data_IF_543720750358
#
_entry.id   IF_543720750358
#
_cell.length_a   1.000
_cell.length_b   1.000
_cell.length_c   1.000
_cell.angle_alpha   90.00
_cell.angle_beta   90.00
_cell.angle_gamma   90.00
#
_symmetry.space_group_name_H-M   'P 1'
#
loop_
_entity.id
_entity.type
_entity.pdbx_description
1 polymer ?
#
# COMPACT_ATOMS: atom_id res chain seq x y z
N UNK A 1 -17.89 9.78 -29.99
CA UNK A 1 -17.36 10.77 -28.65
C UNK A 1 -15.66 10.76 -28.33
N UNK A 2 -15.37 12.30 -27.92
CA UNK A 2 -14.59 12.88 -28.15
C UNK A 2 -13.72 11.98 -27.28
N UNK A 3 -12.66 11.72 -27.69
CA UNK A 3 -11.30 11.06 -26.25
C UNK A 3 -11.12 11.60 -25.55
N UNK A 4 -11.08 11.68 -24.33
CA UNK A 4 -10.38 12.35 -23.00
C UNK A 4 -8.83 12.29 -23.22
N UNK A 5 -8.73 13.26 -24.23
CA UNK A 5 -6.87 13.52 -24.65
C UNK A 5 -6.45 13.85 -23.29
N UNK A 6 -7.41 14.73 -22.02
CA UNK A 6 -6.68 15.40 -20.75
C UNK A 6 -6.23 13.92 -20.26
N UNK A 7 -6.32 12.67 -20.19
CA UNK A 7 -6.05 11.92 -18.56
C UNK A 7 -4.77 10.67 -19.33
N UNK A 8 -4.34 11.35 -20.67
CA UNK A 8 -3.53 10.36 -21.19
C UNK A 8 -1.73 10.51 -20.57
N UNK A 9 -1.47 9.13 -20.03
CA UNK A 9 0.14 9.46 -18.90
C UNK A 9 1.26 9.84 -20.15
N UNK A 10 0.96 9.16 -21.25
CA UNK A 10 2.00 9.01 -22.57
C UNK A 10 1.97 10.45 -23.09
N UNK A 11 0.75 11.31 -23.26
CA UNK A 11 0.59 12.51 -23.82
C UNK A 11 0.44 14.12 -22.78
N UNK A 12 0.47 15.04 -23.96
CA UNK A 12 0.23 16.31 -23.25
C UNK A 12 1.59 16.76 -22.33
N UNK A 13 1.06 17.59 -20.91
CA UNK A 13 2.18 17.70 -19.83
C UNK A 13 2.42 16.97 -18.85
N UNK A 14 3.53 16.28 -18.29
CA UNK A 14 3.56 15.45 -17.66
C UNK A 14 3.03 16.03 -15.73
N UNK A 15 3.15 17.10 -15.71
CA UNK A 15 3.62 17.12 -14.26
C UNK A 15 1.46 16.88 -14.17
N UNK A 16 1.13 17.35 -15.17
CA UNK A 16 -0.36 17.39 -14.79
C UNK A 16 -0.82 15.84 -15.21
N UNK A 17 -0.32 15.34 -15.67
CA UNK A 17 -0.48 13.64 -16.16
C UNK A 17 -0.30 13.05 -14.49
N UNK A 18 0.79 13.04 -13.95
CA UNK A 18 1.20 12.37 -12.96
C UNK A 18 0.31 12.80 -11.87
N UNK A 19 0.19 14.72 -11.90
CA UNK A 19 -0.95 14.57 -10.45
C UNK A 19 -2.30 14.16 -10.93
N UNK A 20 -2.95 14.38 -11.86
CA UNK A 20 -4.47 14.02 -11.73
C UNK A 20 -4.48 12.68 -11.75
N UNK A 21 -3.38 11.65 -11.94
CA UNK A 21 -3.16 10.25 -11.76
C UNK A 21 -3.26 9.91 -10.56
N UNK A 22 -1.98 10.56 -9.94
CA UNK A 22 -2.27 10.49 -8.21
C UNK A 22 -2.99 10.80 -7.45
N UNK A 23 -3.51 11.64 -7.69
CA UNK A 23 -4.90 12.46 -6.68
C UNK A 23 -5.68 11.44 -6.49
N UNK A 24 -6.64 10.64 -7.18
CA UNK A 24 -7.26 9.79 -7.02
C UNK A 24 -6.98 8.54 -6.14
N UNK A 25 -5.44 8.11 -6.52
CA UNK A 25 -4.95 7.05 -5.44
C UNK A 25 -4.72 7.59 -4.06
N UNK A 26 -4.23 8.98 -3.51
CA UNK A 26 -3.85 9.62 -2.49
C UNK A 26 -5.51 9.43 -1.68
N UNK A 27 -6.78 9.98 -2.63
CA UNK A 27 -7.85 10.16 -1.97
C UNK A 27 -8.48 8.61 -1.51
N UNK A 28 -7.99 7.45 -2.58
CA UNK A 28 -8.62 6.38 -2.09
C UNK A 28 -7.95 5.70 -0.92
N UNK A 29 -6.61 6.13 -0.80
CA UNK A 29 -6.09 5.39 0.15
C UNK A 29 -6.60 6.19 1.48
N UNK A 30 -6.81 7.70 1.71
CA UNK A 30 -7.95 8.27 2.60
C UNK A 30 -8.63 7.65 3.14
N UNK A 31 -9.38 7.36 2.19
CA UNK A 31 -10.80 6.48 2.07
C UNK A 31 -10.54 5.17 3.02
N UNK A 32 -9.94 4.72 2.47
CA UNK A 32 -9.57 3.12 3.22
C UNK A 32 -9.10 3.23 4.58
N UNK A 33 -8.35 4.10 4.94
CA UNK A 33 -7.81 4.81 5.97
C UNK A 33 -8.92 5.06 7.22
N UNK A 34 -9.98 6.16 6.77
CA UNK A 34 -11.48 6.69 7.02
C UNK A 34 -12.35 5.03 7.27
N UNK A 35 -12.08 4.38 6.32
CA UNK A 35 -13.29 2.87 6.56
C UNK A 35 -13.09 2.34 7.01
N UNK A 36 -11.58 2.15 7.83
CA UNK A 36 -10.77 1.36 8.60
C UNK A 36 -11.09 1.63 9.96
N UNK A 37 -11.03 3.17 10.46
CA UNK A 37 -11.27 3.88 11.72
C UNK A 37 -12.69 3.87 12.22
N UNK A 38 -13.87 4.09 11.36
CA UNK A 38 -14.88 4.07 11.27
C UNK A 38 -15.71 1.99 11.68
N UNK A 39 -15.02 1.03 11.32
CA UNK A 39 -15.30 0.03 11.53
C UNK A 39 -15.14 -0.40 12.75
N UNK A 40 -13.69 -0.03 12.95
CA UNK A 40 -13.16 -0.03 14.65
C UNK A 40 -13.78 0.43 15.36
N UNK A 41 -14.36 1.59 14.87
CA UNK A 41 -15.33 2.60 16.14
C UNK A 41 -16.72 1.70 16.22
N UNK A 42 -17.64 1.12 15.21
CA UNK A 42 -18.38 0.57 15.45
C UNK A 42 -18.17 -1.13 16.06
N UNK A 43 -17.53 -1.92 15.80
CA UNK A 43 -16.92 -2.82 16.28
C UNK A 43 -16.85 -2.77 17.99
N UNK A 44 -15.89 -1.37 18.28
CA UNK A 44 -15.29 -1.05 20.05
C UNK A 44 -16.38 -0.96 20.42
N UNK A 45 -17.85 0.00 19.68
CA UNK A 45 -19.12 0.48 20.51
C UNK A 45 -20.05 -0.55 20.56
N UNK A 46 -20.26 -1.57 19.88
CA UNK A 46 -21.30 -2.61 19.55
C UNK A 46 -21.08 -4.10 19.71
N UNK A 47 -19.38 -4.75 19.67
CA UNK A 47 -19.10 -6.04 20.39
C UNK A 47 -17.87 -5.86 21.22
N UNK A 48 -17.76 -4.88 21.35
CA UNK A 48 -17.30 -4.67 22.93
C UNK A 48 -15.55 -4.62 22.87
N UNK A 49 -14.86 -4.32 24.10
CA UNK A 49 -13.30 -4.57 24.04
C UNK A 49 -12.85 -5.93 23.58
N UNK A 50 -13.94 -7.30 23.76
CA UNK A 50 -13.54 -8.52 23.30
C UNK A 50 -13.81 -8.72 22.19
N UNK A 51 -14.62 -8.03 21.28
CA UNK A 51 -14.54 -8.11 19.93
C UNK A 51 -13.44 -7.31 19.21
N UNK A 52 -13.27 -5.62 19.43
CA UNK A 52 -12.11 -5.51 19.21
C UNK A 52 -10.91 -6.03 19.52
N UNK A 53 -10.52 -6.19 20.81
CA UNK A 53 -9.39 -7.24 20.99
C UNK A 53 -8.88 -8.48 20.30
N UNK A 54 -10.13 -9.11 19.46
CA UNK A 54 -10.21 -10.14 18.88
C UNK A 54 -9.80 -10.38 17.30
N UNK A 55 -10.56 -9.01 16.95
CA UNK A 55 -9.74 -8.33 15.47
C UNK A 55 -8.47 -8.05 15.62
N UNK A 56 -7.61 -7.38 16.87
CA UNK A 56 -6.57 -6.51 16.61
C UNK A 56 -5.57 -7.52 16.71
N UNK A 57 -5.86 -8.95 17.55
CA UNK A 57 -4.84 -9.49 17.68
C UNK A 57 -4.30 -10.30 16.27
N UNK A 58 -5.26 -10.39 15.78
CA UNK A 58 -5.28 -11.06 14.26
C UNK A 58 -4.68 -10.06 12.72
N UNK A 59 -4.61 -9.06 13.04
CA UNK A 59 -4.88 -8.21 11.93
C UNK A 59 -3.29 -8.24 11.48
N UNK A 60 -2.26 -8.46 11.92
CA UNK A 60 -0.89 -8.69 11.49
C UNK A 60 -0.93 -10.01 10.63
N UNK A 61 -1.39 -10.95 10.90
CA UNK A 61 -1.80 -12.27 10.17
C UNK A 61 -2.41 -12.49 8.69
N UNK A 62 -3.05 -11.41 8.82
CA UNK A 62 -3.71 -10.70 7.37
C UNK A 62 -2.85 -10.17 6.48
N UNK A 63 -2.09 -9.25 7.40
CA UNK A 63 -1.27 -8.26 6.56
C UNK A 63 -0.31 -9.04 5.75
N UNK A 64 0.15 -10.03 6.17
CA UNK A 64 1.66 -11.21 5.51
C UNK A 64 0.43 -11.60 4.35
N UNK A 65 -0.31 -12.54 3.67
CA UNK A 65 -1.09 -12.86 2.51
C UNK A 65 -1.37 -11.34 1.67
N UNK A 66 -1.86 -10.48 2.44
CA UNK A 66 -2.20 -9.59 1.70
C UNK A 66 -1.18 -8.80 0.63
N UNK A 67 -0.30 -8.04 1.70
CA UNK A 67 0.80 -7.41 1.29
C UNK A 67 1.56 -8.41 -0.06
N UNK A 68 1.69 -9.56 0.33
CA UNK A 68 2.85 -10.76 -0.67
C UNK A 68 1.12 -10.47 -2.32
N UNK A 69 -0.02 -10.85 -2.32
CA UNK A 69 -0.47 -10.44 -2.86
C UNK A 69 -0.37 -8.85 -4.20
N UNK A 70 -0.65 -8.26 -2.87
CA UNK A 70 -0.37 -6.62 -3.51
C UNK A 70 0.79 -6.68 -4.35
N UNK A 71 2.21 -6.86 -3.77
CA UNK A 71 3.50 -7.46 -4.46
C UNK A 71 3.48 -7.55 -5.90
N UNK A 72 2.46 -9.42 -6.09
CA UNK A 72 2.08 -9.43 -7.23
C UNK A 72 1.23 -8.73 -8.41
N UNK A 73 0.73 -8.49 -7.49
CA UNK A 73 -0.50 -7.59 -8.41
C UNK A 73 -0.08 -6.31 -8.95
N UNK A 74 0.98 -5.60 -8.09
CA UNK A 74 2.24 -4.82 -8.89
C UNK A 74 2.65 -5.02 -10.23
N UNK A 75 3.45 -6.28 -9.71
CA UNK A 75 4.14 -7.05 -11.31
C UNK A 75 3.66 -7.28 -12.36
N UNK A 76 1.88 -7.42 -12.07
CA UNK A 76 1.21 -7.68 -13.62
C UNK A 76 0.91 -6.30 -13.68
N UNK A 77 0.75 -5.38 -12.67
CA UNK A 77 0.39 -3.96 -13.41
C UNK A 77 1.24 -3.10 -14.18
N UNK A 78 2.80 -3.80 -14.15
CA UNK A 78 3.76 -2.91 -14.83
C UNK A 78 4.03 -3.73 -16.31
N UNK A 79 3.62 -4.94 -16.54
CA UNK A 79 3.73 -5.64 -17.10
C UNK A 79 2.04 -4.91 -18.28
N UNK A 80 1.24 -5.35 -17.94
CA UNK A 80 -0.09 -4.76 -18.13
C UNK A 80 0.20 -3.06 -18.93
N UNK A 81 0.85 -2.16 -18.14
CA UNK A 81 1.38 -0.89 -18.49
C UNK A 81 2.21 -0.99 -19.66
N UNK A 82 3.26 -1.16 -19.79
CA UNK A 82 4.07 -1.77 -20.82
C UNK A 82 3.54 -2.06 -21.63
N UNK A 83 2.89 -2.99 -21.95
CA UNK A 83 2.02 -3.50 -23.01
C UNK A 83 1.25 -2.35 -23.72
N UNK A 84 0.53 -2.27 -22.81
CA UNK A 84 -0.42 -0.82 -22.85
C UNK A 84 0.29 0.34 -23.60
N UNK A 85 1.01 1.02 -23.35
CA UNK A 85 1.89 2.10 -23.71
C UNK A 85 2.39 1.47 -25.18
N UNK A 86 3.06 0.32 -25.26
CA UNK A 86 3.71 -0.34 -26.55
C UNK A 86 2.85 -0.32 -27.54
N UNK A 87 1.03 -0.25 -27.48
CA UNK A 87 -0.27 -0.43 -28.44
C UNK A 87 -0.46 -2.05 -28.34
N UNK A 88 0.56 -2.72 -28.00
CA UNK A 88 0.92 -4.42 -28.37
C UNK A 88 -0.52 -4.85 -27.95
N UNK A 89 -1.43 -4.56 -28.59
CA UNK A 89 -2.57 -4.89 -27.81
C UNK A 89 -3.00 -7.00 -27.78
N UNK A 90 -2.34 -7.56 -28.64
CA UNK A 90 -2.60 -9.00 -28.61
C UNK A 90 -1.68 -9.61 -27.06
N UNK A 91 -0.36 -9.10 -26.59
CA UNK A 91 0.09 -9.31 -25.38
C UNK A 91 -0.58 -8.62 -24.09
N UNK A 92 -1.19 -7.54 -24.04
CA UNK A 92 -1.94 -7.09 -23.76
C UNK A 92 -3.26 -7.41 -23.09
N UNK A 93 -3.80 -8.18 -24.31
CA UNK A 93 -5.04 -9.20 -24.10
C UNK A 93 -4.64 -10.65 -22.92
N UNK A 94 -3.70 -11.33 -23.40
CA UNK A 94 -2.98 -12.36 -22.92
C UNK A 94 -2.59 -12.17 -22.03
N UNK A 95 -2.02 -10.86 -20.98
CA UNK A 95 -1.08 -10.44 -20.09
C UNK A 95 -2.67 -10.10 -18.86
N UNK A 96 -3.39 -9.37 -19.54
CA UNK A 96 -4.89 -9.03 -18.33
C UNK A 96 -5.44 -10.70 -18.36
N UNK A 97 -5.90 -11.94 -19.07
CA UNK A 97 -6.14 -13.14 -18.61
C UNK A 97 -5.64 -13.66 -18.36
N UNK A 98 -4.14 -13.71 -18.27
CA UNK A 98 -3.12 -14.27 -17.00
C UNK A 98 -3.22 -13.55 -15.56
N UNK A 99 -3.18 -12.23 -15.78
CA UNK A 99 -3.12 -11.79 -14.15
C UNK A 99 -4.64 -12.21 -13.55
N UNK A 100 -5.92 -12.33 -14.23
CA UNK A 100 -7.14 -12.14 -13.47
C UNK A 100 -7.00 -13.76 -13.63
N UNK A 101 -6.64 -14.89 -14.22
CA UNK A 101 -6.34 -16.31 -13.79
C UNK A 101 -5.78 -16.29 -12.30
N UNK A 102 -4.25 -15.72 -12.53
CA UNK A 102 -3.38 -15.89 -11.42
C UNK A 102 -3.83 -15.46 -10.29
N UNK A 103 -4.99 -14.47 -10.31
CA UNK A 103 -5.26 -13.50 -8.76
C UNK A 103 -6.55 -14.68 -8.38
N UNK A 104 -7.34 -15.13 -9.41
CA UNK A 104 -8.25 -16.12 -8.84
C UNK A 104 -7.65 -17.45 -8.46
N UNK A 105 -6.79 -17.93 -8.80
CA UNK A 105 -5.92 -19.42 -8.80
C UNK A 105 -5.67 -18.83 -7.43
N UNK A 106 -4.99 -18.08 -7.21
CA UNK A 106 -4.33 -17.75 -5.67
C UNK A 106 -5.17 -16.89 -4.55
N UNK A 107 -6.14 -16.52 -5.31
CA UNK A 107 -7.54 -16.48 -4.20
C UNK A 107 -7.99 -17.25 -3.83
N UNK A 108 -8.33 -18.27 -4.48
CA UNK A 108 -9.07 -19.54 -3.88
C UNK A 108 -8.14 -20.34 -3.06
N UNK A 109 -6.77 -20.36 -3.08
CA UNK A 109 -5.63 -21.13 -2.48
C UNK A 109 -5.75 -20.48 -1.29
N UNK A 110 -5.71 -19.17 -1.29
CA UNK A 110 -5.51 -18.64 -0.15
C UNK A 110 -6.57 -18.77 0.97
N UNK A 111 -7.78 -17.96 0.57
CA UNK A 111 -8.99 -18.53 0.81
C UNK A 111 -8.84 -19.70 1.52
N UNK A 112 -9.15 -21.41 0.76
CA UNK A 112 -9.16 -22.55 1.23
C UNK A 112 -8.25 -22.61 2.59
N UNK A 113 -6.60 -22.60 2.12
CA UNK A 113 -5.59 -22.64 3.29
C UNK A 113 -5.99 -21.42 4.29
N UNK A 114 -6.09 -20.56 4.19
CA UNK A 114 -6.67 -19.57 5.42
C UNK A 114 -7.64 -20.34 6.10
N UNK A 115 -8.63 -20.65 5.83
CA UNK A 115 -9.37 -21.20 6.78
C UNK A 115 -9.43 -22.63 7.21
N UNK A 116 -8.49 -23.36 6.23
CA UNK A 116 -8.11 -24.78 6.99
C UNK A 116 -6.96 -24.41 8.48
N UNK A 117 -5.99 -23.25 8.12
CA UNK A 117 -4.86 -23.22 8.62
C UNK A 117 -5.26 -22.44 10.11
N UNK A 118 -6.51 -21.65 10.03
CA UNK A 118 -7.02 -20.34 11.01
C UNK A 118 -6.78 -21.28 12.35
N UNK A 119 -7.07 -22.39 12.92
CA UNK A 119 -6.77 -23.07 13.93
C UNK A 119 -6.09 -23.20 14.37
N UNK A 120 -4.56 -23.56 13.28
CA UNK A 120 -3.57 -23.77 14.10
C UNK A 120 -2.55 -22.91 14.08
N UNK A 121 -3.10 -21.55 13.36
CA UNK A 121 -2.53 -19.96 13.22
C UNK A 121 -2.84 -19.48 14.78
N UNK A 122 -3.95 -19.48 15.37
CA UNK A 122 -4.64 -19.16 16.05
C UNK A 122 -3.84 -19.31 17.49
N UNK A 123 -3.95 -20.74 17.48
CA UNK A 123 -2.81 -21.40 18.52
C UNK A 123 -1.57 -21.35 18.70
N UNK A 124 -0.69 -21.42 17.72
CA UNK A 124 0.28 -20.61 17.76
C UNK A 124 0.80 -19.33 18.01
N UNK A 125 -0.08 -18.10 17.56
CA UNK A 125 -0.24 -17.08 18.24
C UNK A 125 -0.70 -17.02 19.80
N UNK A 126 -0.73 -18.17 20.24
CA UNK A 126 -1.53 -18.32 21.83
C UNK A 126 -3.02 -16.92 22.21
N UNK A 127 -3.82 -16.93 20.76
CA UNK A 127 -4.72 -16.20 21.27
C UNK A 127 -5.36 -16.69 22.74
N UNK A 128 -5.73 -15.70 23.46
CA UNK A 128 -6.49 -15.99 24.65
C UNK A 128 -7.84 -17.02 24.52
N UNK A 129 -8.14 -17.32 25.32
CA UNK A 129 -9.23 -18.41 25.39
C UNK A 129 -10.76 -18.13 25.49
N UNK A 130 -10.85 -17.05 26.01
CA UNK A 130 -12.02 -16.06 26.20
C UNK A 130 -12.23 -15.25 25.15
N UNK A 131 -11.14 -14.76 23.79
CA UNK A 131 -11.34 -14.23 22.74
C UNK A 131 -11.71 -15.16 21.75
N UNK A 132 -10.93 -16.33 21.73
CA UNK A 132 -10.65 -17.55 20.71
C UNK A 132 -11.63 -17.91 19.81
N UNK A 133 -12.74 -18.10 20.63
CA UNK A 133 -13.81 -18.63 19.22
C UNK A 133 -14.68 -17.39 18.52
N UNK A 134 -14.07 -16.08 18.98
CA UNK A 134 -15.01 -14.35 18.37
C UNK A 134 -13.53 -14.49 17.27
N UNK A 135 -12.84 -14.77 17.43
CA UNK A 135 -11.63 -14.65 16.46
C UNK A 135 -11.54 -15.39 14.93
N UNK A 136 -11.74 -16.87 15.82
CA UNK A 136 -11.73 -18.09 14.66
C UNK A 136 -13.01 -17.81 13.76
N UNK A 137 -13.97 -17.36 14.67
CA UNK A 137 -15.18 -17.16 13.42
C UNK A 137 -14.61 -15.93 12.84
N UNK A 138 -14.41 -14.40 13.46
CA UNK A 138 -13.75 -13.72 12.54
C UNK A 138 -12.89 -14.16 11.46
N UNK A 139 -11.78 -14.99 11.39
CA UNK A 139 -10.72 -15.48 10.78
C UNK A 139 -11.16 -16.24 9.26
N UNK A 140 -12.31 -17.25 9.89
CA UNK A 140 -12.89 -17.90 9.04
C UNK A 140 -13.42 -17.59 7.84
N UNK A 141 -14.37 -16.25 8.06
CA UNK A 141 -15.07 -15.64 7.18
C UNK A 141 -14.14 -14.73 6.40
N UNK A 142 -13.57 -13.99 7.04
CA UNK A 142 -12.80 -13.18 6.27
C UNK A 142 -11.45 -14.00 5.34
N UNK A 143 -11.21 -15.14 5.96
CA UNK A 143 -10.33 -16.20 4.71
C UNK A 143 -11.19 -16.88 3.82
N UNK A 144 -11.87 -16.85 4.25
CA UNK A 144 -13.27 -17.65 3.29
C UNK A 144 -13.75 -16.50 2.11
N UNK A 145 -13.68 -14.94 2.38
CA UNK A 145 -13.61 -13.87 1.73
C UNK A 145 -12.48 -13.13 0.91
N UNK A 146 -10.91 -13.93 1.42
CA UNK A 146 -9.70 -13.47 0.42
C UNK A 146 -9.73 -13.70 -0.84
N UNK A 147 -10.00 -14.46 -1.65
CA UNK A 147 -10.13 -14.58 -3.13
C UNK A 147 -11.07 -13.44 -3.28
N UNK A 148 -12.06 -12.46 -3.30
CA UNK A 148 -12.59 -11.70 -3.98
C UNK A 148 -11.64 -9.91 -3.82
N UNK A 149 -10.88 -10.10 -2.25
CA UNK A 149 -9.97 -8.69 -2.30
C UNK A 149 -8.73 -9.02 -2.99
N UNK A 150 -8.07 -10.12 -3.42
CA UNK A 150 -7.33 -10.81 -4.14
C UNK A 150 -7.66 -9.94 -5.67
N UNK A 151 -8.78 -10.69 -6.09
CA UNK A 151 -9.75 -10.27 -7.23
C UNK A 151 -9.65 -8.84 -7.60
N UNK A 152 -9.62 -8.22 -6.63
CA UNK A 152 -10.08 -6.59 -6.39
C UNK A 152 -9.28 -5.98 -7.11
N UNK A 153 -8.17 -5.84 -5.87
CA UNK A 153 -6.52 -5.83 -5.88
C UNK A 153 -6.05 -5.52 -7.62
N UNK A 154 -6.14 -6.87 -8.06
CA UNK A 154 -5.90 -7.09 -8.99
C UNK A 154 -6.31 -6.39 -10.31
N UNK A 155 -7.82 -6.35 -10.63
CA UNK A 155 -8.44 -5.63 -11.19
C UNK A 155 -8.37 -4.37 -11.04
N UNK A 156 -8.77 -3.64 -10.15
CA UNK A 156 -7.89 -2.06 -9.89
C UNK A 156 -6.43 -2.15 -10.07
N UNK A 157 -5.67 -3.19 -10.19
CA UNK A 157 -4.52 -3.11 -10.64
C UNK A 157 -4.35 -2.64 -12.24
N UNK A 158 -5.09 -3.32 -13.35
CA UNK A 158 -5.15 -3.36 -14.22
C UNK A 158 -6.20 -1.98 -14.88
N UNK A 159 -6.91 -1.34 -14.22
CA UNK A 159 -7.33 -0.15 -14.16
C UNK A 159 -6.16 0.97 -14.38
N UNK A 160 -5.53 0.51 -13.12
CA UNK A 160 -4.62 1.80 -13.23
C UNK A 160 -3.69 1.39 -14.14
N UNK A 161 -3.47 0.37 -14.84
CA UNK A 161 -2.01 0.08 -15.86
C UNK A 161 -2.82 0.54 -17.25
N UNK A 162 -3.87 1.31 -16.88
CA UNK A 162 -4.57 1.60 -18.66
C UNK A 162 -4.78 3.33 -18.00
N UNK A 163 -4.08 3.67 -17.39
CA UNK A 163 -3.93 5.22 -16.96
C UNK A 163 -5.24 5.50 -15.95
N UNK A 164 -5.98 4.69 -15.46
CA UNK A 164 -7.48 4.95 -14.68
C UNK A 164 -7.39 5.18 -13.27
N UNK A 165 -7.05 5.71 -12.46
CA UNK A 165 -7.35 5.80 -11.33
C UNK A 165 -8.41 6.30 -10.65
N UNK A 166 -9.40 7.21 -11.11
CA UNK A 166 -10.70 7.57 -10.79
C UNK A 166 -11.93 6.20 -10.54
N UNK A 167 -11.50 5.04 -11.50
CA UNK A 167 -12.71 4.04 -11.04
C UNK A 167 -12.64 3.68 -9.71
N UNK A 168 -11.15 3.09 -9.72
CA UNK A 168 -11.21 2.05 -9.04
C UNK A 168 -11.22 2.95 -7.19
N UNK A 169 -11.07 4.71 -7.31
CA UNK A 169 -11.28 5.59 -6.43
C UNK A 169 -13.06 5.11 -5.95
N UNK A 170 -13.45 5.14 -7.20
CA UNK A 170 -15.20 5.22 -6.83
C UNK A 170 -16.01 3.74 -6.76
N UNK A 171 -15.27 2.74 -6.78
CA UNK A 171 -15.46 1.25 -6.57
C UNK A 171 -14.98 1.71 -5.22
N UNK A 172 -13.98 1.71 -4.27
CA UNK A 172 -13.55 2.64 -2.81
C UNK A 172 -14.66 2.79 -2.27
N UNK A 173 -15.05 3.83 -2.51
CA UNK A 173 -16.35 4.80 -2.28
C UNK A 173 -17.53 4.12 -1.90
N UNK A 174 -18.07 3.29 -2.79
CA UNK A 174 -19.04 2.62 -2.60
C UNK A 174 -18.88 1.53 -2.08
N UNK A 175 -17.64 0.56 -1.96
CA UNK A 175 -17.66 -0.37 -1.33
C UNK A 175 -17.48 -0.28 0.28
N UNK A 176 -16.63 1.03 0.72
CA UNK A 176 -16.58 1.66 2.04
C UNK A 176 -18.02 2.04 2.55
N UNK A 177 -19.06 2.26 1.50
CA UNK A 177 -20.36 2.96 2.08
C UNK A 177 -21.01 1.39 2.45
N UNK A 178 -20.70 0.77 1.56
CA UNK A 178 -21.62 -0.87 1.57
C UNK A 178 -20.67 -1.71 3.13
N UNK A 179 -19.77 -1.46 3.58
CA UNK A 179 -19.40 -1.72 4.63
C UNK A 179 -19.77 -0.89 5.50
N UNK A 180 -19.63 0.24 5.80
CA UNK A 180 -20.09 0.84 7.02
C UNK A 180 -21.96 0.44 7.23
N UNK A 181 -22.31 0.46 6.61
CA UNK A 181 -23.93 -0.03 6.58
C UNK A 181 -24.13 -1.64 6.79
N UNK A 182 -23.39 -2.12 6.25
CA UNK A 182 -23.10 -3.76 6.95
C UNK A 182 -23.12 -3.75 8.29
N UNK A 183 -22.03 -3.00 8.79
CA UNK A 183 -21.29 -3.81 9.81
C UNK A 183 -22.46 -2.54 10.88
N UNK A 184 -23.14 -1.25 10.83
CA UNK A 184 -24.10 -1.21 11.45
C UNK A 184 -25.62 -1.89 11.72
N UNK A 185 -25.74 -2.51 10.28
CA UNK A 185 -26.68 -3.30 10.55
C UNK A 185 -26.48 -4.99 10.69
N UNK A 186 -24.98 -5.46 10.97
CA UNK A 186 -24.82 -6.65 11.20
C UNK A 186 -24.12 -6.84 12.26
N UNK A 187 -23.50 -5.85 12.84
CA UNK A 187 -22.99 -5.95 14.00
C UNK A 187 -24.11 -4.92 15.09
N UNK A 188 -24.23 -3.37 14.93
CA UNK A 188 -25.26 -2.57 15.75
C UNK A 188 -26.73 -3.31 15.62
N UNK A 189 -27.43 -3.79 14.43
CA UNK A 189 -28.81 -4.06 14.69
C UNK A 189 -28.62 -5.33 15.08
N UNK A 190 -28.68 -6.53 14.30
CA UNK A 190 -28.28 -7.85 14.47
C UNK A 190 -27.53 -8.55 15.35
N UNK A 191 -26.34 -7.51 16.03
CA UNK A 191 -26.02 -8.07 16.99
C UNK A 191 -24.95 -9.07 16.86
N UNK A 192 -24.42 -9.50 15.43
CA UNK A 192 -23.63 -10.94 15.67
C UNK A 192 -22.45 -10.32 15.58
N UNK A 193 -22.12 -9.38 16.65
CA UNK A 193 -20.58 -9.16 16.90
C UNK A 193 -19.79 -9.13 15.88
N UNK A 194 -18.32 -9.68 15.97
CA UNK A 194 -17.05 -9.97 14.76
C UNK A 194 -17.41 -10.82 13.59
N UNK A 195 -18.24 -11.52 13.73
CA UNK A 195 -18.49 -12.50 12.56
C UNK A 195 -19.80 -11.62 11.90
N UNK A 196 -20.63 -10.57 12.53
CA UNK A 196 -21.43 -9.64 11.46
C UNK A 196 -19.96 -8.59 10.47
N UNK A 197 -18.88 -8.07 11.62
CA UNK A 197 -17.93 -7.69 11.26
C UNK A 197 -17.31 -8.02 9.68
N UNK A 198 -16.89 -9.09 10.60
CA UNK A 198 -15.92 -9.86 8.97
C UNK A 198 -17.09 -10.28 7.75
N UNK A 199 -18.14 -10.13 8.01
CA UNK A 199 -19.43 -10.74 6.53
C UNK A 199 -19.29 -9.05 5.80
N UNK A 200 -19.37 -8.04 6.57
CA UNK A 200 -19.86 -6.57 6.16
C UNK A 200 -18.43 -6.35 5.18
N UNK A 201 -17.38 -6.73 5.66
CA UNK A 201 -16.10 -6.57 5.03
C UNK A 201 -16.13 -7.22 3.57
N UNK A 202 -16.34 -8.48 3.85
CA UNK A 202 -16.44 -9.97 2.56
C UNK A 202 -17.72 -9.30 1.70
N UNK A 203 -19.06 -8.80 1.69
CA UNK A 203 -19.85 -8.31 0.93
C UNK A 203 -19.23 -6.79 0.47
N UNK A 204 -18.92 -6.19 1.56
CA UNK A 204 -18.31 -4.95 0.28
C UNK A 204 -17.16 -5.32 -0.17
N UNK A 205 -16.07 -6.07 -0.57
CA UNK A 205 -15.13 -6.87 -1.31
C UNK A 205 -15.56 -7.49 -2.51
N UNK A 206 -16.52 -7.91 -2.25
CA UNK A 206 -17.26 -8.99 -3.15
C UNK A 206 -17.97 -7.71 -4.34
N UNK A 207 -18.58 -6.79 -3.78
CA UNK A 207 -19.09 -5.81 -4.43
C UNK A 207 -17.99 -4.76 -5.41
N UNK A 208 -16.86 -4.92 -4.72
CA UNK A 208 -15.72 -4.02 -4.97
C UNK A 208 -15.02 -5.07 -6.21
N UNK A 209 -15.61 -6.20 -6.15
CA UNK A 209 -14.86 -6.85 -7.49
C UNK A 209 -16.07 -7.20 -8.48
N UNK A 210 -17.09 -7.16 -8.36
CA UNK A 210 -18.13 -7.22 -9.09
C UNK A 210 -18.33 -5.29 -10.22
N UNK A 211 -18.28 -3.97 -9.45
CA UNK A 211 -18.27 -2.96 -9.79
C UNK A 211 -16.77 -2.72 -10.99
N UNK A 212 -15.76 -3.54 -10.19
CA UNK A 212 -14.34 -3.23 -10.83
C UNK A 212 -14.32 -4.06 -11.90
N UNK A 213 -15.08 -5.27 -12.14
CA UNK A 213 -15.40 -6.17 -14.00
C UNK A 213 -16.02 -5.84 -14.52
N UNK A 214 -17.05 -4.81 -14.05
CA UNK A 214 -17.74 -4.26 -14.70
C UNK A 214 -17.44 -3.07 -15.60
N UNK A 215 -16.61 -2.18 -14.83
CA UNK A 215 -15.69 -1.22 -15.26
C UNK A 215 -14.77 -2.13 -16.47
N UNK A 216 -14.03 -2.88 -16.03
CA UNK A 216 -13.00 -3.65 -17.23
C UNK A 216 -13.91 -3.65 -18.18
N UNK A 217 -15.10 -4.43 -18.17
CA UNK A 217 -16.00 -5.05 -19.31
C UNK A 217 -16.81 -3.43 -20.43
N UNK A 218 -16.69 -2.66 -19.51
CA UNK A 218 -16.32 -1.72 -20.50
C UNK A 218 -15.79 -0.86 -21.12
N UNK A 219 -14.83 -1.42 -20.97
CA UNK A 219 -13.21 -0.62 -20.88
C UNK A 219 -13.20 -1.07 -22.82
N UNK A 220 -12.83 0.46 -23.53
CA UNK A 220 -12.69 0.30 -25.46
C UNK A 220 -11.25 -0.75 -25.85
N UNK A 221 -10.38 -0.94 -24.89
CA UNK A 221 -9.56 -1.42 -25.38
C UNK A 221 -9.58 -3.21 -25.07
N UNK A 222 -10.35 -3.40 -24.55
CA UNK A 222 -11.20 -4.95 -23.80
C UNK A 222 -12.55 -5.15 -24.32
N UNK A 223 -13.14 -4.16 -24.59
CA UNK A 223 -14.49 -4.25 -25.21
C UNK A 223 -14.77 -5.21 -26.77
N UNK A 224 -15.57 -6.37 -26.56
CA UNK A 224 -15.76 -7.50 -27.77
C UNK A 224 -14.51 -8.40 -28.20
N UNK A 225 -13.65 -7.80 -27.31
CA UNK A 225 -12.14 -8.36 -28.03
C UNK A 225 -11.81 -9.34 -26.82
N UNK A 226 -12.39 -9.36 -25.49
CA UNK A 226 -11.41 -9.99 -24.16
C UNK A 226 -12.50 -10.13 -23.53
N UNK A 227 -13.13 -11.81 -23.09
CA UNK A 227 -13.50 -12.10 -22.16
C UNK A 227 -13.19 -12.67 -21.19
N UNK A 228 -13.17 -11.35 -19.61
CA UNK A 228 -12.42 -10.90 -18.87
C UNK A 228 -12.36 -12.69 -17.72
N UNK A 229 -13.27 -12.93 -18.26
CA UNK A 229 -13.70 -14.30 -17.46
C UNK A 229 -13.42 -15.50 -17.52
N UNK A 230 -12.77 -15.41 -19.33
CA UNK A 230 -12.16 -16.99 -19.42
C UNK A 230 -10.85 -17.14 -19.45
N UNK A 231 -10.29 -18.31 -18.24
CA UNK A 231 -9.23 -18.17 -17.80
C UNK A 231 -8.31 -18.46 -18.68
N UNK A 232 -6.92 -18.07 -18.81
CA UNK A 232 -6.00 -18.48 -19.71
C UNK A 232 -4.59 -18.48 -18.98
N UNK A 233 -4.14 -19.12 -19.01
CA UNK A 233 -2.76 -19.74 -18.29
C UNK A 233 -1.31 -19.53 -19.71
N UNK A 234 -1.36 -18.43 -20.06
CA UNK A 234 -0.12 -17.98 -20.34
C UNK A 234 1.23 -17.78 -19.93
N UNK A 235 1.89 -19.11 -20.20
CA UNK A 235 3.04 -19.47 -19.06
C UNK A 235 4.12 -18.21 -19.46
N UNK A 236 4.17 -17.48 -20.21
CA UNK A 236 5.35 -16.70 -21.02
C UNK A 236 5.12 -15.66 -20.19
N UNK A 237 3.60 -15.09 -20.16
CA UNK A 237 3.24 -13.73 -19.38
C UNK A 237 3.30 -14.11 -17.55
N UNK A 238 2.53 -15.44 -17.54
CA UNK A 238 2.63 -16.07 -16.27
C UNK A 238 4.32 -15.80 -15.19
N UNK A 239 5.58 -16.19 -16.30
CA UNK A 239 6.28 -16.30 -15.99
C UNK A 239 7.39 -15.09 -15.99
N UNK A 240 6.26 -13.70 -16.95
CA UNK A 240 6.96 -12.15 -16.51
C UNK A 240 6.49 -11.87 -15.22
N UNK A 241 5.31 -12.05 -15.35
CA UNK A 241 4.60 -11.43 -14.26
C UNK A 241 5.08 -11.95 -12.53
N UNK A 242 5.21 -13.36 -12.36
CA UNK A 242 6.09 -13.97 -11.26
C UNK A 242 7.50 -13.34 -11.34
N UNK A 243 8.00 -12.96 -11.84
CA UNK A 243 9.52 -12.79 -12.10
C UNK A 243 9.91 -11.13 -11.93
N UNK A 244 8.61 -10.52 -12.20
CA UNK A 244 8.29 -8.99 -11.84
C UNK A 244 7.81 -8.65 -10.46
N UNK A 245 6.92 -9.75 -10.09
CA UNK A 245 5.94 -9.46 -9.30
C UNK A 245 6.91 -9.74 -7.41
N UNK A 246 7.10 -11.11 -7.80
CA UNK A 246 7.80 -12.16 -6.40
C UNK A 246 8.77 -10.67 -6.14
N UNK A 247 9.68 -9.82 -6.89
CA UNK A 247 10.62 -9.17 -5.32
C UNK A 247 10.15 -8.19 -4.80
N UNK A 248 8.68 -7.61 -5.13
CA UNK A 248 7.99 -6.33 -5.04
C UNK A 248 6.45 -7.46 -4.26
N UNK A 249 6.25 -8.50 -3.95
CA UNK A 249 5.59 -9.02 -2.82
C UNK A 249 7.05 -9.58 -1.44
N UNK A 250 8.15 -9.97 -2.10
CA UNK A 250 8.93 -10.31 -0.68
C UNK A 250 9.17 -8.83 -0.09
N UNK A 251 9.31 -7.81 -0.73
CA UNK A 251 9.95 -5.91 -0.27
C UNK A 251 8.46 -5.82 0.30
N UNK A 252 7.47 -6.25 -0.22
CA UNK A 252 5.93 -5.85 0.91
C UNK A 252 6.28 -6.52 1.97
N UNK A 253 6.25 -7.53 2.57
CA UNK A 253 6.24 -8.71 3.32
C UNK A 253 7.20 -8.33 4.74
N UNK A 254 8.58 -8.24 4.13
CA UNK A 254 9.70 -7.40 5.10
C UNK A 254 9.81 -6.31 5.44
N UNK A 255 9.09 -4.96 4.67
CA UNK A 255 8.85 -4.15 5.55
C UNK A 255 8.48 -4.03 6.87
N UNK A 256 7.38 -4.29 6.95
CA UNK A 256 6.38 -4.47 8.36
C UNK A 256 6.83 -5.29 9.47
N UNK A 257 8.25 -5.98 8.86
CA UNK A 257 8.55 -6.59 9.60
C UNK A 257 10.15 -6.13 10.51
N UNK A 258 10.72 -5.28 9.57
CA UNK A 258 11.55 -4.23 10.04
C UNK A 258 11.13 -3.19 11.25
N UNK A 259 9.76 -2.56 10.76
CA UNK A 259 9.52 -1.97 11.26
C UNK A 259 8.66 -2.42 12.71
N UNK A 260 8.39 -3.32 12.97
CA UNK A 260 8.04 -4.34 14.46
C UNK A 260 8.81 -4.32 15.02
N UNK A 261 10.60 -5.03 14.56
CA UNK A 261 11.45 -4.77 15.28
C UNK A 261 11.57 -3.14 16.03
N UNK A 262 11.53 -2.06 15.45
CA UNK A 262 11.94 -0.79 15.29
C UNK A 262 10.58 -0.72 17.05
N UNK A 263 9.35 -1.15 16.12
CA UNK A 263 8.66 -0.68 17.51
C UNK A 263 8.87 -1.75 18.87
N UNK A 264 9.34 -2.67 18.45
CA UNK A 264 9.95 -3.48 20.09
C UNK A 264 10.65 -2.69 20.40
N UNK A 265 11.81 -2.06 20.27
CA UNK A 265 12.84 -1.38 20.32
C UNK A 265 11.80 -0.15 21.24
N UNK A 266 11.74 0.66 20.86
CA UNK A 266 10.22 1.95 20.82
C UNK A 266 9.83 1.52 22.59
N UNK A 267 8.97 0.33 22.20
CA UNK A 267 8.55 -0.25 23.91
C UNK A 267 9.26 -0.31 24.78
N UNK A 268 10.81 -0.35 24.67
CA UNK A 268 11.57 -0.72 25.97
C UNK A 268 11.95 1.23 26.37
N UNK A 269 11.71 2.11 25.51
CA UNK A 269 11.70 3.69 26.25
C UNK A 269 11.00 4.03 27.16
N UNK A 270 10.22 3.47 27.76
CA UNK A 270 9.21 3.78 28.99
C UNK A 270 8.33 4.20 28.20
N UNK A 271 6.82 4.42 29.28
CA UNK A 271 5.39 4.44 28.70
C UNK A 271 4.91 5.75 27.96
N UNK A 272 5.98 6.88 28.54
CA UNK A 272 5.51 8.14 27.99
C UNK A 272 6.32 8.51 26.50
N UNK A 273 7.47 7.96 25.91
CA UNK A 273 8.17 8.00 24.96
C UNK A 273 7.21 7.16 23.67
N UNK A 274 6.65 5.68 24.25
CA UNK A 274 5.64 4.94 23.82
C UNK A 274 4.50 5.84 23.52
N UNK A 275 3.76 6.49 24.11
CA UNK A 275 2.84 7.14 24.07
C UNK A 275 2.95 8.22 22.91
N UNK A 276 4.25 9.24 23.08
CA UNK A 276 4.59 10.03 22.31
C UNK A 276 5.06 9.73 20.78
N UNK A 277 5.55 8.51 20.98
CA UNK A 277 5.81 8.03 19.44
C UNK A 277 4.35 7.22 18.71
N UNK A 278 3.77 7.05 19.42
CA UNK A 278 2.24 6.59 19.05
C UNK A 278 1.19 7.65 18.18
N UNK A 279 1.82 9.08 19.05
CA UNK A 279 0.86 10.19 18.07
C UNK A 279 1.43 11.00 17.17
N UNK A 280 3.00 10.76 17.23
CA UNK A 280 3.55 11.00 16.30
C UNK A 280 3.21 10.76 14.51
N UNK A 281 2.94 8.90 15.20
CA UNK A 281 2.63 7.97 13.85
C UNK A 281 1.46 8.64 13.66
N UNK A 282 0.48 8.79 14.15
CA UNK A 282 -0.89 9.17 13.63
C UNK A 282 -1.03 10.70 12.95
N UNK A 283 -0.16 11.75 13.65
CA UNK A 283 0.10 12.49 12.68
C UNK A 283 0.66 12.29 11.36
N UNK A 284 2.16 11.71 11.27
CA UNK A 284 2.62 11.13 9.94
C UNK A 284 1.97 10.53 9.04
N UNK A 285 0.75 9.99 9.74
CA UNK A 285 -0.37 9.44 8.66
C UNK A 285 -0.21 10.07 7.09
N UNK A 286 -0.47 11.42 7.02
CA UNK A 286 -0.92 12.31 5.96
C UNK A 286 0.77 12.16 4.93
N UNK A 287 1.97 11.89 5.69
CA UNK A 287 3.22 12.10 5.22
C UNK A 287 3.35 10.43 4.48
N UNK A 288 2.99 9.73 4.84
CA UNK A 288 2.83 8.13 4.94
C UNK A 288 1.66 7.77 3.49
N UNK A 289 1.09 8.33 3.87
CA UNK A 289 -0.26 8.34 2.19
C UNK A 289 0.56 8.97 1.25
N UNK A 290 0.70 10.47 1.10
CA UNK A 290 1.73 11.20 0.37
C UNK A 290 2.19 10.42 -0.46
N UNK A 291 3.04 9.84 0.29
CA UNK A 291 4.32 9.24 -0.47
C UNK A 291 4.27 7.87 -1.12
N UNK A 292 4.10 7.15 -0.29
CA UNK A 292 3.35 5.73 -1.02
C UNK A 292 2.24 5.42 -1.80
N UNK A 293 1.63 6.88 -2.17
CA UNK A 293 0.44 6.73 -3.14
C UNK A 293 1.69 7.25 -4.42
N UNK A 294 2.44 7.96 -4.42
CA UNK A 294 3.41 8.15 -5.79
C UNK A 294 4.24 6.77 -6.32
N UNK A 295 5.09 5.71 -5.41
CA UNK A 295 5.47 4.62 -5.90
C UNK A 295 4.62 3.74 -7.00
N UNK A 296 3.27 3.61 -6.58
CA UNK A 296 2.38 3.12 -7.86
C UNK A 296 2.10 4.07 -9.25
N UNK A 297 2.34 5.38 -8.86
CA UNK A 297 1.63 6.09 -10.14
C UNK A 297 2.76 6.44 -10.71
N UNK A 298 4.42 6.62 -10.22
CA UNK A 298 5.64 6.51 -10.66
C UNK A 298 5.69 5.22 -11.79
N UNK A 299 5.27 4.04 -11.06
CA UNK A 299 5.60 2.79 -11.81
C UNK A 299 4.48 2.58 -13.10
N UNK A 300 3.50 3.10 -12.81
CA UNK A 300 2.53 3.02 -13.99
C UNK A 300 2.99 3.93 -15.07
N UNK A 301 3.19 5.10 -15.03
CA UNK A 301 3.52 6.37 -15.43
C UNK A 301 5.23 6.10 -16.22
N UNK A 302 5.80 5.01 -15.62
CA UNK A 302 7.16 5.01 -16.42
C UNK A 302 7.27 3.56 -16.88
N UNK A 303 6.22 3.01 -16.93
CA UNK A 303 6.53 1.53 -17.51
C UNK A 303 5.08 1.88 -18.94
N UNK A 304 4.53 2.72 -18.84
CA UNK A 304 3.60 2.98 -20.25
C UNK A 304 4.39 4.08 -21.10
N UNK A 305 5.09 4.96 -20.45
CA UNK A 305 5.88 5.71 -21.59
C UNK A 305 7.18 4.96 -22.29
N UNK A 306 7.79 4.04 -20.97
CA UNK A 306 8.88 3.04 -21.77
C UNK A 306 8.15 2.41 -22.62
N UNK A 307 6.78 1.49 -22.34
CA UNK A 307 6.38 0.96 -23.50
C UNK A 307 5.95 1.52 -24.87
N UNK A 308 5.79 2.92 -25.08
CA UNK A 308 5.27 4.26 -25.68
C UNK A 308 6.52 3.85 -26.49
N UNK A 309 7.94 4.08 -26.18
CA UNK A 309 9.20 4.50 -26.83
C UNK A 309 9.63 5.67 -26.21
N UNK A 310 9.19 6.46 -24.89
CA UNK A 310 9.61 7.98 -25.16
C UNK A 310 9.95 8.57 -24.05
N UNK A 311 11.09 7.34 -23.46
CA UNK A 311 12.75 7.64 -23.00
C UNK A 311 12.81 9.29 -22.25
N UNK A 312 12.97 10.07 -23.40
CA UNK A 312 12.69 11.14 -22.42
C UNK A 312 11.80 11.99 -21.90
N UNK A 313 10.39 11.17 -21.97
CA UNK A 313 9.09 11.89 -20.92
C UNK A 313 9.66 10.31 -20.03
N UNK A 314 9.90 9.46 -20.01
CA UNK A 314 10.57 8.41 -18.66
C UNK A 314 11.27 9.41 -17.44
N UNK A 315 12.77 10.09 -17.95
CA UNK A 315 13.91 10.68 -17.60
C UNK A 315 12.76 12.06 -16.77
N UNK A 316 12.27 12.82 -17.64
CA UNK A 316 11.83 14.20 -16.91
C UNK A 316 10.87 13.85 -16.23
N UNK A 317 9.75 12.66 -16.59
CA UNK A 317 8.51 12.20 -15.68
C UNK A 317 9.17 12.13 -14.26
N UNK A 318 9.98 10.92 -14.06
CA UNK A 318 10.79 10.64 -12.87
C UNK A 318 11.27 11.96 -12.16
N UNK A 319 11.86 13.07 -12.68
CA UNK A 319 12.55 14.34 -11.70
C UNK A 319 10.83 15.19 -11.50
N UNK A 320 9.68 15.35 -12.55
CA UNK A 320 8.74 16.21 -12.39
C UNK A 320 8.10 15.32 -11.06
N UNK A 321 7.66 13.98 -11.21
CA UNK A 321 6.99 12.93 -10.15
C UNK A 321 7.56 13.18 -8.82
N UNK A 322 9.25 12.96 -9.08
CA UNK A 322 9.94 12.97 -7.74
C UNK A 322 9.68 14.36 -6.63
N UNK A 323 9.42 15.23 -8.04
CA UNK A 323 9.55 16.73 -7.23
C UNK A 323 8.14 17.14 -6.89
N UNK A 324 6.85 16.47 -7.70
CA UNK A 324 5.76 16.12 -6.54
C UNK A 324 5.57 15.86 -5.45
N UNK A 325 6.08 14.96 -5.20
CA UNK A 325 6.13 14.29 -4.06
C UNK A 325 6.80 14.42 -3.19
N UNK A 326 7.68 15.81 -3.00
CA UNK A 326 8.72 16.10 -2.25
C UNK A 326 8.04 17.64 -2.00
N UNK A 327 7.48 18.29 -3.08
CA UNK A 327 6.82 19.41 -2.82
C UNK A 327 5.60 18.84 -1.86
N UNK A 328 4.90 17.97 -2.26
CA UNK A 328 3.43 17.51 -1.70
C UNK A 328 3.66 17.24 0.32
N UNK A 329 4.86 16.28 0.19
CA UNK A 329 5.41 15.60 1.69
C UNK A 329 6.06 17.26 2.16
N UNK A 330 6.83 18.00 1.91
CA UNK A 330 7.44 19.28 2.05
C UNK A 330 6.27 20.18 2.72
N UNK A 331 4.96 20.26 2.43
CA UNK A 331 3.80 21.17 2.64
C UNK A 331 3.74 20.71 4.09
N UNK A 332 3.19 19.29 3.64
CA UNK A 332 2.94 18.68 5.32
C UNK A 332 3.75 18.69 6.35
N UNK A 333 4.88 18.28 5.96
CA UNK A 333 5.79 18.29 6.78
C UNK A 333 6.11 19.71 7.43
N UNK A 334 6.13 20.54 6.72
CA UNK A 334 6.77 22.34 7.12
C UNK A 334 5.13 22.26 8.41
N UNK A 335 4.10 21.85 7.62
CA UNK A 335 2.83 22.16 8.46
C UNK A 335 3.16 21.70 9.97
N UNK A 336 3.10 20.31 10.23
CA UNK A 336 3.42 19.37 11.20
C UNK A 336 4.73 20.03 12.13
N UNK A 337 5.66 20.13 11.08
CA UNK A 337 6.75 21.34 12.14
C UNK A 337 6.61 22.52 12.95
N UNK A 338 5.81 22.92 12.41
CA UNK A 338 5.37 24.33 13.76
C UNK A 338 3.70 24.05 14.10
N UNK A 339 3.06 22.99 13.58
CA UNK A 339 1.64 22.97 13.91
C UNK A 339 1.72 21.62 15.04
N UNK A 340 2.17 20.85 15.29
CA UNK A 340 2.68 19.62 15.65
C UNK A 340 2.24 19.98 17.22
N UNK A 341 2.41 20.92 17.94
CA UNK A 341 2.03 21.45 19.39
C UNK A 341 0.74 21.95 19.30
N UNK A 342 -0.45 22.73 18.60
CA UNK A 342 -1.41 22.71 18.12
C UNK A 342 -2.59 21.29 17.73
N UNK A 343 -1.72 20.43 17.11
CA UNK A 343 -2.74 19.60 16.86
C UNK A 343 -2.12 18.20 17.76
N UNK A 344 -1.56 17.74 18.11
CA UNK A 344 -0.81 16.82 18.93
C UNK A 344 -1.74 16.87 20.20
N UNK A 345 -2.33 17.71 21.14
CA UNK A 345 -3.09 18.12 21.92
C UNK A 345 -4.77 17.02 21.82
N UNK A 346 -4.70 16.79 20.37
CA UNK A 346 -6.61 16.17 19.50
C UNK A 346 -6.27 14.85 20.07
N UNK A 347 -4.97 14.30 20.44
CA UNK A 347 -4.95 12.73 20.50
C UNK A 347 -4.66 12.45 22.02
N UNK A 348 -4.23 13.60 22.84
CA UNK A 348 -3.89 13.12 24.16
C UNK A 348 -5.20 13.86 25.18
N UNK A 349 -5.36 13.07 25.99
CA UNK A 349 -6.14 13.65 27.17
C UNK A 349 -5.58 14.50 28.01
N UNK A 350 -5.97 15.49 28.80
CA UNK A 350 -5.68 17.03 29.19
C UNK A 350 -4.63 16.82 30.36
N UNK A 351 -4.96 15.70 31.18
CA UNK A 351 -3.93 15.03 32.02
C UNK A 351 -2.66 14.91 31.78
N UNK A 352 -2.13 14.19 30.83
CA UNK A 352 -1.06 13.81 29.89
C UNK A 352 -0.66 14.84 29.09
N UNK A 353 -0.98 15.64 28.52
CA UNK A 353 -0.74 16.93 27.56
C UNK A 353 0.42 17.82 27.94
N UNK A 354 0.63 17.91 29.43
CA UNK A 354 1.58 18.72 29.66
C UNK A 354 2.88 18.15 29.51
N UNK A 355 3.56 16.74 29.80
CA UNK A 355 4.31 16.04 29.64
C UNK A 355 4.75 15.61 28.60
N UNK A 356 3.26 14.71 27.20
CA UNK A 356 3.49 14.30 26.16
C UNK A 356 3.94 15.44 24.86
N UNK A 357 3.22 16.68 25.24
CA UNK A 357 3.02 17.55 23.89
C UNK A 357 4.61 17.74 23.63
N UNK A 358 5.49 18.23 24.77
CA UNK A 358 7.10 18.66 24.23
C UNK A 358 7.71 17.24 23.65
N UNK A 359 7.37 16.29 23.92
CA UNK A 359 8.05 15.24 23.38
C UNK A 359 7.28 15.29 22.02
N UNK A 360 6.34 14.72 21.82
CA UNK A 360 5.92 15.02 20.27
C UNK A 360 6.00 15.48 19.69
N UNK A 361 6.74 17.26 19.79
CA UNK A 361 6.73 18.57 19.70
C UNK A 361 8.60 18.07 18.86
N UNK A 362 9.03 17.65 19.71
CA UNK A 362 10.54 17.16 19.92
C UNK A 362 10.76 16.19 17.95
N UNK A 363 9.97 15.14 18.53
CA UNK A 363 10.27 13.80 17.85
C UNK A 363 9.47 14.44 16.18
N UNK A 364 8.72 14.74 16.65
CA UNK A 364 7.79 15.55 15.12
C UNK A 364 8.79 16.69 14.02
N UNK A 365 9.49 17.71 14.99
CA UNK A 365 10.58 18.47 14.17
C UNK A 365 12.11 18.21 14.44
N UNK A 366 12.50 16.97 14.86
CA UNK A 366 13.52 15.99 14.36
C UNK A 366 13.08 15.15 13.03
N UNK A 367 12.25 14.73 12.94
CA UNK A 367 12.04 13.83 11.65
C UNK A 367 11.09 15.38 10.02
N UNK A 368 10.65 15.67 10.59
CA UNK A 368 10.53 16.47 9.54
C UNK A 368 10.81 17.17 8.49
N UNK A 369 12.06 17.45 8.41
CA UNK A 369 13.26 17.82 7.34
C UNK A 369 13.39 16.89 6.38
N UNK A 370 13.37 15.33 7.32
CA UNK A 370 13.85 14.65 6.41
C UNK A 370 13.12 13.45 6.06
N UNK A 371 11.36 13.93 5.67
CA UNK A 371 10.71 13.10 4.74
C UNK A 371 11.03 13.32 3.47
N UNK A 372 11.68 14.35 3.29
CA UNK A 372 11.72 14.69 1.87
C UNK A 372 12.73 13.28 0.94
N UNK A 373 13.61 12.73 2.55
CA UNK A 373 14.29 11.66 1.81
C UNK A 373 13.67 10.53 1.23
N UNK A 374 12.69 10.08 2.31
CA UNK A 374 11.20 9.14 1.88
C UNK A 374 10.59 9.10 0.60
N UNK A 375 10.23 10.53 0.80
CA UNK A 375 9.59 10.88 -0.85
C UNK A 375 9.78 10.82 -1.90
N UNK A 376 11.17 10.81 -2.05
CA UNK A 376 12.10 11.20 -2.98
C UNK A 376 12.70 9.17 -3.22
N UNK A 377 12.81 8.57 -2.46
CA UNK A 377 13.05 7.19 -2.23
C UNK A 377 11.66 6.03 -2.68
N UNK A 378 10.49 6.51 -1.93
CA UNK A 378 9.29 5.85 -2.61
C UNK A 378 9.39 6.27 -4.35
N UNK A 379 9.56 7.76 -4.68
CA UNK A 379 8.89 8.04 -6.16
C UNK A 379 9.89 7.47 -7.16
N UNK A 380 11.16 7.48 -6.43
CA UNK A 380 11.75 6.66 -7.41
C UNK A 380 12.31 4.95 -7.48
N UNK A 381 11.71 4.32 -6.21
CA UNK A 381 11.72 2.93 -6.20
C UNK A 381 10.70 2.55 -7.12
N UNK A 382 9.39 2.89 -7.43
CA UNK A 382 8.15 3.34 -8.20
C UNK A 382 8.79 3.31 -9.68
N UNK A 383 9.51 4.86 -9.93
CA UNK A 383 10.15 4.55 -11.20
C UNK A 383 11.07 3.57 -11.61
N UNK A 384 11.91 3.32 -11.10
CA UNK A 384 12.54 1.96 -11.24
C UNK A 384 11.85 0.73 -11.42
N UNK A 385 10.85 0.37 -10.51
CA UNK A 385 10.15 -0.73 -10.86
C UNK A 385 9.29 -0.55 -12.40
N UNK A 386 9.02 0.63 -12.72
CA UNK A 386 8.26 1.01 -13.60
C UNK A 386 9.01 0.73 -15.05
N UNK A 387 10.55 0.65 -15.08
CA UNK A 387 11.64 0.35 -15.89
C UNK A 387 11.81 -1.14 -16.11
N UNK A 388 10.85 -2.13 -15.25
CA UNK A 388 10.54 -3.57 -15.54
C UNK A 388 12.14 -4.16 -14.56
N UNK A 389 12.66 -3.06 -13.34
CA UNK A 389 13.93 -3.33 -12.69
C UNK A 389 13.50 -3.37 -11.25
N UNK A 390 12.84 -4.96 -10.51
CA UNK A 390 11.91 -4.95 -9.35
C UNK A 390 12.93 -5.74 -8.41
N UNK A 391 14.26 -6.47 -8.98
CA UNK A 391 15.07 -6.93 -7.96
C UNK A 391 15.83 -6.17 -7.39
N UNK A 392 16.66 -5.00 -8.32
CA UNK A 392 17.53 -3.61 -7.83
C UNK A 392 16.45 -3.31 -6.74
N UNK A 393 15.23 -2.52 -6.78
CA UNK A 393 14.82 -1.68 -5.43
C UNK A 393 14.13 -2.51 -4.56
N UNK A 394 13.75 -3.87 -4.29
CA UNK A 394 14.18 -4.48 -3.20
C UNK A 394 14.74 -4.72 -2.52
N UNK A 395 16.30 -5.10 -3.10
CA UNK A 395 17.63 -5.29 -2.62
C UNK A 395 18.32 -4.05 -1.70
N UNK A 396 17.74 -2.49 -2.62
CA UNK A 396 17.87 -1.38 -2.54
C UNK A 396 17.34 -1.22 -0.67
N UNK A 397 15.55 -1.45 -1.14
CA UNK A 397 15.08 -0.81 0.22
C UNK A 397 15.42 -1.91 1.35
N UNK A 398 15.46 -3.73 1.30
CA UNK A 398 16.35 -4.39 2.21
C UNK A 398 17.06 -4.23 2.58
N UNK A 399 18.23 -3.41 1.82
CA UNK A 399 19.63 -2.76 2.63
C UNK A 399 19.28 -1.57 3.51
N UNK A 400 18.78 -0.82 2.72
CA UNK A 400 18.84 0.76 3.34
C UNK A 400 17.74 0.58 4.31
N UNK A 401 16.75 0.29 4.13
CA UNK A 401 15.38 0.51 4.83
C UNK A 401 15.50 -0.64 6.05
N UNK A 402 15.35 -1.74 6.09
CA UNK A 402 15.56 -3.49 7.10
C UNK A 402 16.73 -3.18 7.68
N UNK A 403 17.60 -3.67 6.66
CA UNK A 403 18.91 -4.53 7.37
C UNK A 403 19.40 -3.25 7.91
N UNK A 404 19.62 -1.67 7.73
CA UNK A 404 20.41 -0.94 7.97
C UNK A 404 19.72 -0.50 9.50
N UNK A 405 18.69 -0.51 9.73
CA UNK A 405 17.48 -0.46 10.68
C UNK A 405 18.16 -1.12 11.66
N UNK A 406 17.73 -2.75 11.50
CA UNK A 406 17.51 -3.54 12.30
C UNK A 406 19.94 -4.01 13.01
N UNK A 407 19.85 -3.66 11.98
CA UNK A 407 21.48 -3.74 12.22
C UNK A 407 21.99 -2.39 13.39
N UNK A 408 21.73 -0.88 12.69
CA UNK A 408 21.97 0.29 13.82
C UNK A 408 21.20 0.11 14.85
N UNK A 409 19.61 -0.63 15.06
CA UNK A 409 19.40 -0.94 16.44
C UNK A 409 20.38 -1.74 17.56
N UNK A 410 20.71 -2.89 16.98
CA UNK A 410 21.98 -3.44 17.30
C UNK A 410 22.88 -3.53 18.19
N UNK A 411 23.36 -2.49 17.28
CA UNK A 411 24.68 -2.12 17.78
C UNK A 411 24.88 -0.24 18.15
N UNK A 412 23.84 0.23 18.02
CA UNK A 412 23.90 1.88 18.58
C UNK A 412 22.82 1.95 19.64
N UNK A 413 21.85 1.21 19.51
CA UNK A 413 20.72 1.49 20.29
C UNK A 413 21.26 1.07 21.98
N UNK A 414 22.12 0.19 22.15
CA UNK A 414 22.43 0.07 23.73
C UNK A 414 23.73 0.59 23.80
N UNK A 415 24.36 1.39 22.97
CA UNK A 415 25.35 2.46 23.84
C UNK A 415 24.50 4.00 24.11
N UNK A 416 23.50 4.10 23.55
CA UNK A 416 22.84 5.30 23.91
C UNK A 416 21.52 5.24 24.38
N UNK A 417 20.72 4.37 24.58
CA UNK A 417 19.30 4.00 25.05
C UNK A 417 18.19 5.21 25.23
N UNK A 418 18.06 5.83 24.38
CA UNK A 418 17.30 7.18 24.06
C UNK A 418 16.39 6.90 22.84
N UNK A 419 15.07 7.40 23.09
CA UNK A 419 14.32 7.66 22.09
C UNK A 419 14.82 8.47 20.61
N UNK A 420 15.83 9.48 20.83
CA UNK A 420 16.14 10.35 20.08
C UNK A 420 17.48 9.30 18.85
N UNK A 421 17.99 8.42 19.68
CA UNK A 421 18.68 6.98 18.76
C UNK A 421 18.22 6.67 17.98
N UNK A 422 16.84 5.98 18.59
CA UNK A 422 15.87 5.93 16.83
C UNK A 422 15.87 6.49 16.62
N UNK A 423 14.93 7.69 16.32
CA UNK A 423 14.53 8.68 16.15
C UNK A 423 15.91 8.87 14.79
N UNK A 424 17.02 9.22 15.35
CA UNK A 424 18.33 9.09 14.29
C UNK A 424 18.37 7.87 13.04
N UNK A 425 18.28 6.99 13.83
CA UNK A 425 18.41 5.54 13.42
C UNK A 425 17.34 5.68 11.69
N UNK A 426 16.06 5.87 12.15
CA UNK A 426 14.90 6.36 11.03
C UNK A 426 15.32 7.13 10.22
N UNK A 427 15.60 8.57 10.92
CA UNK A 427 16.47 9.56 9.40
C UNK A 427 17.49 8.95 8.92
N UNK A 428 18.31 8.17 9.55
CA UNK A 428 19.46 8.19 8.70
C UNK A 428 19.25 7.19 7.61
N UNK A 429 18.25 6.04 7.68
CA UNK A 429 17.79 4.63 7.00
C UNK A 429 17.00 5.77 5.70
N UNK A 430 16.02 6.70 5.71
CA UNK A 430 15.35 7.44 4.83
C UNK A 430 16.59 8.01 4.14
N UNK A 431 17.86 8.50 4.72
CA UNK A 431 18.69 9.69 3.57
C UNK A 431 19.25 8.68 2.48
N UNK A 432 19.82 7.14 3.41
CA UNK A 432 20.51 6.20 2.65
C UNK A 432 19.43 5.45 1.69
N UNK A 433 18.16 5.57 1.55
CA UNK A 433 17.47 4.83 1.01
C UNK A 433 17.07 6.02 -0.62
N UNK A 434 17.11 7.17 -0.17
CA UNK A 434 16.81 8.45 -1.20
C UNK A 434 17.92 8.61 -1.92
N UNK A 435 18.85 8.73 -1.43
CA UNK A 435 20.36 8.98 -2.41
C UNK A 435 20.63 7.42 -2.64
N UNK A 436 20.30 6.43 -2.53
CA UNK A 436 20.62 4.80 -3.13
C UNK A 436 19.46 5.03 -4.21
N UNK A 437 17.94 5.19 -3.85
CA UNK A 437 17.05 5.28 -5.34
C UNK A 437 17.63 6.55 -6.21
N UNK A 438 18.33 7.69 -5.91
CA UNK A 438 18.56 8.39 -6.94
C UNK A 438 19.38 7.88 -7.42
N UNK A 439 21.00 7.51 -6.85
CA UNK A 439 22.40 6.57 -7.80
C UNK A 439 21.10 5.84 -8.88
N UNK A 440 20.85 4.49 -8.19
CA UNK A 440 19.83 3.61 -9.21
C UNK A 440 19.55 3.93 -10.08
N UNK A 441 18.09 4.59 -9.75
CA UNK A 441 17.59 5.20 -11.21
C UNK A 441 18.04 5.54 -12.07
N UNK A 442 19.14 6.61 -12.31
CA UNK A 442 20.05 7.22 -12.92
C UNK A 442 20.92 6.02 -13.25
N UNK A 443 21.36 5.05 -13.24
CA UNK A 443 22.10 4.19 -13.38
C UNK A 443 21.41 3.33 -14.13
N UNK A 444 20.18 2.80 -14.00
CA UNK A 444 19.57 1.95 -14.73
C UNK A 444 18.80 2.41 -15.77
N UNK A 445 18.36 3.65 -15.59
CA UNK A 445 17.52 4.47 -16.50
C UNK A 445 18.80 4.57 -17.97
N UNK A 446 19.92 5.16 -18.02
CA UNK A 446 20.75 5.04 -18.47
C UNK A 446 21.08 4.02 -19.06
N UNK A 447 21.41 2.94 -18.38
CA UNK A 447 21.78 1.30 -19.11
C UNK A 447 20.77 1.03 -20.22
N UNK A 448 19.42 0.84 -19.86
CA UNK A 448 18.28 0.33 -20.44
C UNK A 448 17.38 1.52 -21.50
N UNK A 449 17.71 3.05 -21.03
CA UNK A 449 17.23 3.57 -22.30
C UNK A 449 18.38 3.60 -23.41
N UNK A 450 19.55 3.03 -23.58
CA UNK A 450 20.51 3.21 -24.37
C UNK A 450 20.00 1.88 -25.19
N UNK A 451 20.89 0.91 -24.56
CA UNK A 451 20.17 -1.20 -25.25
C UNK A 451 19.11 -0.79 -25.89
N UNK A 452 18.42 -0.01 -25.80
CA UNK A 452 17.16 -0.18 -27.24
C UNK A 452 17.56 1.15 -28.35
N UNK A 453 18.94 0.93 -28.43
CA UNK A 453 19.44 1.64 -29.97
C UNK A 453 19.95 0.46 -30.66
#
# INVERSE_FOLDING_TARGET
MKENKSNSLIEGNIGKAILFFVLPLIAGSLIQQLYVTVDAIIVGRFAGKVGLAAIDSINTLFKFPINFMNGLAAGATIIISRYFGAKAIEHLHRSIRTAVTIAFVLGIISSFGGVLLAPQLLKLMRVPADIYRDTLTYCTIYFGGLWSLILYNMAAGILRAFGDSKRPLYVLLVSSCINILGDLLLVGVLHLGVGGAAAATVAAQIVSVVLTFLFLAREEHLRGKVHVWHLHFGREHMAMMIRTGFPLALQSMLFPIANSIVQASVNTMGTDSIAAWSICDKLNMLIWLLADSMGPAMTTYVAQNLGAGQKERVKKGAVIGTGISVLAVGVVSLFLFFASGWVGPWFIDKKDAQLLIPLVVKYIQMMAPFYLFYAIAEALSGASCGLGETVAPMITTLLSICLFRVCSIWVILPKFETMECIIWIYIASWIVAGLSFIGLFWYKSRRKLQEDR
#
